data_IF_644409097152
#
_entry.id   IF_644409097152
#
_cell.length_a   1.000
_cell.length_b   1.000
_cell.length_c   1.000
_cell.angle_alpha   90.00
_cell.angle_beta   90.00
_cell.angle_gamma   90.00
#
_symmetry.space_group_name_H-M   'P 1'
#
loop_
_entity.id
_entity.type
_entity.pdbx_description
1 polymer ?
#
# COMPACT_ATOMS: atom_id res chain seq x y z
N UNK A 1 -5.17 12.87 7.09
CA UNK A 1 -4.35 12.57 8.07
C UNK A 1 -3.63 11.22 7.98
N UNK A 2 -2.02 10.75 8.48
CA UNK A 2 -1.69 9.76 7.75
C UNK A 2 -1.59 8.46 8.97
N UNK A 3 -2.46 8.68 10.14
CA UNK A 3 -2.22 7.88 11.51
C UNK A 3 -2.67 6.81 11.09
N UNK A 4 -2.66 5.99 9.95
CA UNK A 4 -3.53 4.67 9.71
C UNK A 4 -1.95 4.09 9.76
N UNK A 5 -0.43 4.35 8.92
CA UNK A 5 0.72 3.99 8.84
C UNK A 5 1.13 3.33 10.30
N UNK A 6 0.88 4.18 11.28
CA UNK A 6 1.24 3.49 12.67
C UNK A 6 0.39 2.68 13.84
N UNK A 7 0.33 1.33 13.67
CA UNK A 7 -0.60 1.07 14.91
C UNK A 7 -1.97 1.10 13.91
N UNK A 8 -2.66 0.91 12.92
CA UNK A 8 -4.36 1.13 12.65
C UNK A 8 -5.38 0.38 13.36
N UNK A 9 -4.72 -0.57 13.75
CA UNK A 9 -5.85 -1.69 14.37
C UNK A 9 -5.57 -2.29 15.46
N UNK A 10 -5.70 -2.33 16.95
CA UNK A 10 -5.54 -3.01 17.99
C UNK A 10 -5.29 -4.61 17.90
N UNK A 11 -4.14 -5.01 18.09
CA UNK A 11 -3.71 -6.33 18.04
C UNK A 11 -3.58 -7.33 16.78
N UNK A 12 -3.20 -6.42 15.58
CA UNK A 12 -2.93 -6.43 14.31
C UNK A 12 -1.83 -5.80 13.96
N UNK A 13 -0.40 -6.10 13.89
CA UNK A 13 1.09 -5.55 13.69
C UNK A 13 1.36 -5.48 12.77
N UNK A 14 1.17 -5.84 11.64
CA UNK A 14 1.23 -6.05 10.42
C UNK A 14 0.02 -6.24 9.31
N UNK A 15 0.03 -4.76 8.80
CA UNK A 15 -1.43 -5.22 7.73
C UNK A 15 -1.07 -4.32 6.39
N UNK A 16 -1.87 -4.59 5.72
CA UNK A 16 -1.53 -3.67 4.39
C UNK A 16 -3.05 -3.38 4.24
N UNK A 17 -2.97 -1.51 3.26
CA UNK A 17 -4.03 -0.86 3.05
C UNK A 17 -3.77 -0.81 1.90
N UNK A 18 -5.23 -1.10 1.26
CA UNK A 18 -5.22 -1.63 -0.37
C UNK A 18 -6.25 -0.30 -0.61
N UNK A 19 -6.13 0.45 -1.77
CA UNK A 19 -7.08 1.02 -2.05
C UNK A 19 -7.21 0.69 -3.85
N UNK A 20 -8.90 0.38 -4.08
CA UNK A 20 -9.19 0.04 -4.86
C UNK A 20 -10.14 1.01 -5.93
N UNK A 21 -9.95 0.65 -7.42
CA UNK A 21 -11.29 1.23 -8.44
C UNK A 21 -11.08 0.21 -9.34
N UNK A 22 -12.39 0.23 -10.03
CA UNK A 22 -13.01 -0.44 -11.21
C UNK A 22 -12.98 -1.84 -10.67
N UNK A 23 -13.07 -2.52 -9.62
CA UNK A 23 -13.47 -3.49 -9.04
C UNK A 23 -14.09 -3.52 -8.28
N UNK A 24 -14.64 -4.14 -7.47
CA UNK A 24 -15.64 -4.24 -6.23
C UNK A 24 -15.52 -4.95 -4.86
N UNK A 25 -15.61 -4.22 -3.80
CA UNK A 25 -15.30 -4.62 -2.42
C UNK A 25 -15.53 -6.33 -2.37
N UNK A 26 -16.34 -7.13 -2.78
CA UNK A 26 -16.41 -8.33 -2.84
C UNK A 26 -15.87 -8.74 -3.31
N UNK A 27 -15.04 -8.57 -4.80
CA UNK A 27 -14.43 -9.40 -5.42
C UNK A 27 -13.33 -9.35 -4.74
N UNK A 28 -12.57 -8.03 -4.54
CA UNK A 28 -11.36 -7.43 -3.88
C UNK A 28 -10.86 -8.53 -2.16
N UNK A 29 -12.34 -8.31 -1.57
CA UNK A 29 -12.57 -9.23 -0.32
C UNK A 29 -12.47 -11.02 -0.46
N UNK A 30 -13.14 -11.08 -1.47
CA UNK A 30 -13.16 -12.69 -2.10
C UNK A 30 -11.74 -13.01 -2.18
N UNK A 31 -11.00 -12.20 -3.70
CA UNK A 31 -10.01 -12.66 -3.73
C UNK A 31 -8.99 -12.71 -2.97
N UNK A 32 -8.85 -11.79 -1.65
CA UNK A 32 -7.53 -11.77 -1.21
C UNK A 32 -8.17 -13.32 0.40
N UNK A 33 -9.45 -13.23 0.16
CA UNK A 33 -9.72 -14.47 1.28
C UNK A 33 -9.20 -16.12 0.47
N UNK A 34 -9.42 -15.89 -1.01
CA UNK A 34 -8.77 -17.17 -1.88
C UNK A 34 -7.15 -17.17 -1.59
N UNK A 35 -6.50 -15.95 -1.65
CA UNK A 35 -5.26 -15.90 -1.25
C UNK A 35 -4.61 -16.20 0.36
N UNK A 36 -5.64 -16.42 1.55
CA UNK A 36 -5.53 -16.42 2.63
C UNK A 36 -5.09 -15.26 3.33
N UNK A 37 -5.54 -13.82 2.87
CA UNK A 37 -5.29 -12.84 3.63
C UNK A 37 -6.57 -12.43 4.32
N UNK A 38 -6.32 -12.20 5.48
CA UNK A 38 -8.50 -12.01 6.41
C UNK A 38 -8.55 -10.05 6.00
N UNK A 39 -9.27 -10.17 5.56
CA UNK A 39 -9.55 -8.49 5.47
C UNK A 39 -9.95 -8.45 7.50
N UNK A 40 -9.83 -7.13 7.22
CA UNK A 40 -9.87 -6.41 8.82
C UNK A 40 -10.66 -5.10 8.85
N UNK A 41 -10.47 -4.19 8.13
CA UNK A 41 -11.45 -3.44 7.61
C UNK A 41 -11.47 -2.75 6.36
N UNK A 42 -12.76 -1.97 6.07
CA UNK A 42 -13.19 -1.46 4.68
C UNK A 42 -13.91 -0.69 4.45
N UNK A 43 -13.78 0.31 3.48
CA UNK A 43 -14.71 1.22 3.47
C UNK A 43 -15.17 1.70 1.62
N UNK A 44 -15.97 2.48 1.37
CA UNK A 44 -16.10 2.50 0.13
C UNK A 44 -16.18 4.34 -0.08
N UNK A 45 -15.44 4.94 -0.68
CA UNK A 45 -15.82 6.39 -1.13
C UNK A 45 -16.23 6.54 -2.67
N UNK A 46 -16.13 7.62 -3.15
CA UNK A 46 -17.27 7.45 -4.25
C UNK A 46 -16.04 7.70 -5.64
N UNK A 47 -14.68 7.49 -5.18
CA UNK A 47 -13.92 7.03 -6.39
C UNK A 47 -13.25 6.05 -6.30
N UNK A 48 -12.60 5.80 -4.75
CA UNK A 48 -11.83 4.75 -4.44
C UNK A 48 -12.30 4.54 -3.40
N UNK A 49 -12.48 2.89 -3.06
CA UNK A 49 -13.00 2.14 -1.73
C UNK A 49 -11.57 1.77 -1.36
N UNK A 50 -11.84 1.40 0.14
CA UNK A 50 -10.08 1.06 0.24
C UNK A 50 -10.51 -0.63 1.41
N UNK A 51 -9.73 -1.46 1.41
CA UNK A 51 -9.81 -2.71 2.22
C UNK A 51 -8.21 -2.62 3.10
N UNK A 52 -8.27 -3.29 4.31
CA UNK A 52 -7.09 -3.80 5.06
C UNK A 52 -7.37 -4.73 5.32
N UNK A 53 -6.09 -5.68 5.62
CA UNK A 53 -5.75 -6.67 5.43
C UNK A 53 -4.75 -7.58 6.06
N UNK A 54 -4.58 -8.47 6.71
CA UNK A 54 -3.30 -9.17 7.27
C UNK A 54 -2.46 -9.26 6.09
N UNK A 55 -1.05 -8.55 6.32
CA UNK A 55 0.30 -8.56 5.77
C UNK A 55 0.18 -10.46 5.00
N UNK A 56 0.31 -11.43 6.04
CA UNK A 56 0.80 -12.62 6.13
C UNK A 56 -0.65 -13.17 6.06
N UNK A 57 -0.62 -14.50 5.65
CA UNK A 57 -1.53 -15.73 5.66
C UNK A 57 -1.77 -16.19 7.55
N UNK A 58 -2.83 -16.86 7.44
CA UNK A 58 -3.47 -16.39 8.52
C UNK A 58 -3.01 -17.83 8.93
N UNK A 59 -2.40 -18.60 8.15
CA UNK A 59 -1.75 -20.25 8.72
C UNK A 59 -0.31 -19.95 8.77
N UNK A 60 0.50 -20.51 9.86
CA UNK A 60 1.30 -20.55 10.86
C UNK A 60 2.17 -21.11 9.74
N UNK A 61 3.45 -20.26 9.70
CA UNK A 61 4.79 -20.61 8.43
C UNK A 61 4.54 -20.43 7.00
N UNK A 62 3.42 -19.77 6.82
CA UNK A 62 2.96 -19.03 5.83
C UNK A 62 3.30 -17.55 5.46
N UNK A 63 4.62 -17.44 4.73
CA UNK A 63 5.29 -16.29 4.84
C UNK A 63 4.80 -15.18 3.06
N UNK A 64 4.69 -15.91 2.37
CA UNK A 64 4.01 -15.34 0.79
C UNK A 64 3.60 -14.27 1.33
N UNK A 65 3.59 -13.06 0.26
CA UNK A 65 3.21 -11.68 0.05
C UNK A 65 1.68 -12.10 -0.42
N UNK A 66 0.94 -11.23 -0.34
CA UNK A 66 -0.43 -10.91 -1.43
C UNK A 66 0.15 -10.75 -2.75
N UNK A 67 -0.55 -11.70 -3.80
CA UNK A 67 -0.52 -11.32 -5.29
C UNK A 67 -1.24 -10.74 -5.84
N UNK A 68 -0.96 -9.05 -5.87
CA UNK A 68 -2.09 -8.55 -5.92
C UNK A 68 -2.15 -8.20 -7.66
N UNK A 69 -1.42 -8.56 -7.96
CA UNK A 69 -1.58 -8.62 -9.97
C UNK A 69 -3.38 -9.85 -10.19
N UNK A 70 -3.16 -10.90 -9.45
CA UNK A 70 -4.56 -11.30 -9.46
C UNK A 70 -5.60 -10.79 -8.87
N UNK A 71 -5.21 -9.55 -8.01
CA UNK A 71 -6.61 -9.19 -7.82
C UNK A 71 -6.85 -8.06 -7.89
N UNK A 72 -6.04 -7.74 -9.23
CA UNK A 72 -6.21 -6.18 -10.11
C UNK A 72 -6.84 -6.75 -11.57
N UNK A 73 -8.17 -6.60 -12.02
CA UNK A 73 -9.10 -6.91 -12.70
C UNK A 73 -8.54 -6.07 -14.12
N UNK A 74 -8.82 -6.47 -15.40
CA UNK A 74 -9.12 -5.13 -16.20
C UNK A 74 -9.81 -4.15 -15.85
N UNK A 75 -9.22 -3.27 -15.93
CA UNK A 75 -10.18 -1.78 -16.18
C UNK A 75 -9.75 -1.62 -14.60
N UNK A 76 -9.30 -2.06 -13.90
CA UNK A 76 -8.79 -2.03 -11.91
C UNK A 76 -7.70 -1.37 -11.84
N UNK A 77 -7.65 -0.67 -10.60
CA UNK A 77 -6.98 0.13 -10.37
C UNK A 77 -6.49 -0.61 -8.47
N UNK A 78 -4.70 -0.55 -8.33
CA UNK A 78 -4.95 -0.74 -6.62
C UNK A 78 -3.53 0.16 -6.26
N UNK A 79 -3.72 0.62 -4.75
CA UNK A 79 -2.90 1.35 -4.54
C UNK A 79 -2.75 0.89 -3.22
N UNK A 80 -1.46 -0.04 -3.14
CA UNK A 80 -1.07 -0.87 -1.51
C UNK A 80 -0.14 -0.48 -1.33
N UNK A 81 -0.22 -0.50 0.02
CA UNK A 81 0.98 0.52 1.52
C UNK A 81 0.80 -1.10 1.97
N UNK A 82 2.24 -1.21 1.94
CA UNK A 82 2.73 -2.39 3.04
C UNK A 82 3.42 -1.46 4.21
N UNK A 83 2.34 -1.25 5.22
CA UNK A 83 2.80 -0.54 6.68
C UNK A 83 2.98 -1.57 8.07
N UNK A 84 3.91 -1.05 8.68
CA UNK A 84 4.68 -1.65 9.57
C UNK A 84 5.09 -3.38 9.62
N UNK A 85 6.17 -3.50 8.97
CA UNK A 85 6.65 -4.98 8.33
C UNK A 85 7.49 -5.03 9.25
N UNK A 86 7.59 -6.13 9.32
CA UNK A 86 8.07 -7.00 10.54
C UNK A 86 9.79 -6.77 10.63
N UNK A 87 9.85 -5.68 11.96
CA UNK A 87 11.40 -5.47 12.32
C UNK A 87 11.91 -6.69 12.46
N UNK A 88 11.91 -8.00 13.05
CA UNK A 88 12.51 -9.19 12.46
C UNK A 88 12.94 -9.77 11.56
N UNK A 89 12.12 -8.97 10.15
CA UNK A 89 12.80 -9.63 9.18
C UNK A 89 13.24 -8.23 7.85
N UNK A 90 13.67 -7.59 8.68
CA UNK A 90 14.34 -6.18 8.19
C UNK A 90 13.55 -6.23 6.65
N UNK A 91 12.29 -6.36 6.75
CA UNK A 91 11.15 -5.55 5.35
C UNK A 91 11.03 -3.81 6.16
N UNK A 92 11.48 -3.11 5.51
CA UNK A 92 10.87 -1.92 5.43
C UNK A 92 9.34 -1.74 5.06
N UNK A 93 8.62 -0.45 5.14
CA UNK A 93 7.57 -0.30 4.00
C UNK A 93 7.46 0.07 2.52
N UNK A 94 6.78 -0.41 2.14
CA UNK A 94 7.10 -0.12 0.65
C UNK A 94 5.53 -0.14 0.30
N UNK A 95 5.61 0.61 -1.47
CA UNK A 95 4.44 0.17 -2.01
C UNK A 95 4.42 -0.22 -3.45
N UNK A 96 2.99 -0.14 -4.02
CA UNK A 96 2.60 -0.69 -4.57
C UNK A 96 1.55 0.10 -5.45
N UNK A 97 1.59 0.08 -6.97
CA UNK A 97 0.80 0.91 -8.03
C UNK A 97 0.58 -0.11 -8.83
N UNK A 98 -0.64 -0.41 -8.89
CA UNK A 98 -1.11 -1.86 -9.71
C UNK A 98 -2.51 -1.19 -11.12
N UNK A 99 -2.17 -1.12 -12.31
CA UNK A 99 -3.05 -1.12 -13.22
C UNK A 99 -3.74 -2.31 -14.12
N UNK A 100 -4.69 -3.00 -14.37
CA UNK A 100 -5.00 -3.92 -15.36
C UNK A 100 -4.59 -5.23 -14.64
N UNK A 101 -4.13 -5.55 -13.53
CA UNK A 101 -3.14 -6.70 -13.16
C UNK A 101 -1.86 -6.51 -13.12
N UNK A 102 -1.18 -5.25 -13.80
CA UNK A 102 -0.15 -4.95 -13.89
C UNK A 102 0.58 -4.30 -13.01
N UNK A 103 2.22 -4.53 -12.63
CA UNK A 103 2.83 -3.88 -11.76
C UNK A 103 3.43 -1.90 -12.64
N UNK A 104 2.73 -0.96 -12.02
CA UNK A 104 3.23 0.03 -12.78
C UNK A 104 4.52 0.97 -12.16
N UNK A 105 4.31 0.86 -10.59
CA UNK A 105 5.49 1.30 -9.91
C UNK A 105 5.17 0.66 -8.83
N UNK A 106 6.48 0.49 -8.06
CA UNK A 106 6.74 0.61 -6.54
C UNK A 106 8.34 0.59 -6.04
N UNK A 107 8.24 0.94 -4.77
CA UNK A 107 9.40 1.04 -4.24
C UNK A 107 9.85 1.01 -2.65
N UNK A 108 10.21 0.78 -1.88
CA UNK A 108 10.18 0.94 -0.14
C UNK A 108 10.79 1.97 0.01
N UNK A 109 9.90 2.70 1.17
CA UNK A 109 10.11 3.31 1.77
C UNK A 109 11.81 4.33 1.93
N UNK A 110 12.60 2.51 2.39
CA UNK A 110 13.98 3.50 2.56
C UNK A 110 14.37 3.53 1.87
N UNK A 111 14.08 3.61 0.46
CA UNK A 111 14.92 3.55 -0.98
C UNK A 111 14.05 3.87 -1.94
N UNK A 112 13.30 5.09 -1.95
CA UNK A 112 12.38 5.62 -2.61
C UNK A 112 12.88 6.39 -4.44
N UNK A 113 14.24 6.13 -3.97
CA UNK A 113 15.26 6.86 -5.19
C UNK A 113 14.99 5.12 -6.33
N UNK A 114 14.72 4.33 -5.45
CA UNK A 114 15.03 3.04 -6.63
C UNK A 114 13.89 2.56 -6.93
N UNK A 115 13.18 2.69 -8.04
CA UNK A 115 12.23 2.17 -8.11
C UNK A 115 12.09 1.35 -9.32
N UNK A 116 10.64 0.50 -9.42
CA UNK A 116 10.93 -0.75 -10.67
C UNK A 116 9.16 -0.82 -11.04
N UNK A 117 8.86 -1.45 -11.85
CA UNK A 117 7.61 -1.23 -12.73
C UNK A 117 8.05 -0.79 -14.10
N UNK A 118 6.38 -0.57 -14.81
CA UNK A 118 6.05 -0.35 -16.02
C UNK A 118 6.68 0.74 -16.16
N UNK A 119 6.61 2.15 -15.19
CA UNK A 119 6.52 3.60 -15.39
C UNK A 119 6.94 3.84 -14.13
N UNK A 120 8.19 3.52 -14.04
CA UNK A 120 8.82 3.64 -12.52
C UNK A 120 9.17 4.72 -12.13
N UNK A 121 8.95 5.81 -12.54
CA UNK A 121 9.16 7.32 -12.44
C UNK A 121 7.90 7.74 -12.42
N UNK A 122 6.83 7.43 -12.50
CA UNK A 122 4.99 8.19 -12.69
C UNK A 122 5.70 8.94 -11.29
N UNK A 123 5.88 8.44 -9.75
CA UNK A 123 5.30 9.04 -9.10
C UNK A 123 6.93 10.34 -8.73
N UNK A 124 7.71 10.39 -9.21
CA UNK A 124 9.04 10.94 -8.95
C UNK A 124 8.78 12.60 -9.09
N UNK A 125 7.56 13.45 -9.93
CA UNK A 125 7.53 14.61 -9.56
C UNK A 125 7.09 14.83 -8.23
N UNK A 126 6.17 13.63 -7.95
CA UNK A 126 5.82 14.02 -6.47
C UNK A 126 6.61 13.74 -5.14
N UNK A 127 6.95 12.51 -5.02
CA UNK A 127 8.64 12.63 -4.30
C UNK A 127 9.48 13.56 -4.35
N UNK A 128 9.52 13.75 -5.66
CA UNK A 128 10.85 15.25 -5.88
C UNK A 128 10.24 16.13 -4.92
N UNK A 129 8.48 17.17 -4.72
CA UNK A 129 8.14 18.41 -4.48
C UNK A 129 8.58 17.95 -3.28
N UNK A 130 8.34 16.69 -2.73
CA UNK A 130 8.07 16.04 -1.09
C UNK A 130 9.33 16.18 -0.01
N UNK A 131 10.10 16.89 -1.41
CA UNK A 131 11.80 15.90 -1.29
C UNK A 131 12.46 14.51 -0.46
N UNK A 132 11.96 13.50 -0.85
CA UNK A 132 11.92 12.28 -0.92
C UNK A 132 13.26 11.41 -1.67
N UNK A 133 13.76 12.36 -2.87
CA UNK A 133 14.59 11.74 -3.55
C UNK A 133 16.07 11.81 -3.45
N UNK A 134 16.77 12.67 -2.42
CA UNK A 134 17.68 12.68 -1.92
C UNK A 134 17.58 12.41 -0.60
N UNK A 135 19.17 11.10 -0.79
CA UNK A 135 19.76 10.56 0.88
C UNK A 135 19.37 11.29 1.82
N UNK A 136 20.08 12.56 1.91
CA UNK A 136 19.94 13.51 2.78
C UNK A 136 18.89 14.32 3.42
N UNK A 137 17.51 13.93 2.62
CA UNK A 137 16.43 14.44 3.01
C UNK A 137 15.74 12.85 3.49
N UNK A 138 16.37 11.68 3.49
CA UNK A 138 15.48 10.61 4.01
C UNK A 138 15.96 10.12 5.60
N UNK A 139 16.69 10.65 6.27
CA UNK A 139 17.08 11.14 7.20
C UNK A 139 16.37 11.40 8.37
N UNK A 140 14.85 11.76 7.67
CA UNK A 140 14.18 12.61 8.77
C UNK A 140 13.59 11.91 9.25
N UNK A 141 12.69 11.81 10.47
CA UNK A 141 12.31 11.07 10.85
C UNK A 141 10.23 11.39 10.51
N UNK A 142 10.17 12.02 9.70
CA UNK A 142 8.79 12.36 8.94
C UNK A 142 9.35 11.69 7.61
N UNK A 143 9.97 10.78 7.29
CA UNK A 143 10.20 10.49 6.04
C UNK A 143 8.66 9.43 5.29
N UNK A 144 8.21 8.90 6.28
CA UNK A 144 7.33 7.77 5.96
C UNK A 144 5.53 8.33 5.46
N UNK A 145 5.52 9.55 6.65
CA UNK A 145 4.19 10.42 6.35
C UNK A 145 4.29 11.27 5.57
N UNK A 146 5.43 11.79 4.96
CA UNK A 146 5.99 12.89 3.07
C UNK A 146 5.63 11.63 2.41
N UNK A 147 6.09 10.66 2.67
CA UNK A 147 5.71 9.95 1.61
C UNK A 147 4.64 9.22 1.13
N UNK A 148 3.45 9.07 2.13
CA UNK A 148 2.14 8.80 2.13
C UNK A 148 1.73 9.32 1.93
N UNK A 149 1.80 10.80 2.43
CA UNK A 149 1.11 12.13 2.13
C UNK A 149 1.49 12.49 -0.18
N UNK A 150 2.88 12.51 -0.18
CA UNK A 150 2.90 12.51 -1.82
C UNK A 150 2.06 11.73 -2.29
N UNK A 151 2.26 10.25 -2.06
CA UNK A 151 1.48 9.25 -2.79
C UNK A 151 -0.37 9.51 -3.20
N UNK A 152 -1.05 9.70 -1.86
CA UNK A 152 -2.32 9.77 -1.70
C UNK A 152 -2.54 11.31 -2.24
N UNK A 153 -2.03 12.34 -2.11
CA UNK A 153 -2.15 13.82 -2.81
C UNK A 153 -1.94 13.50 -4.03
N UNK A 154 -1.30 12.62 -4.93
CA UNK A 154 -1.21 12.08 -6.41
C UNK A 154 -1.87 11.74 -7.25
N UNK A 155 -2.56 10.68 -5.83
CA UNK A 155 -3.55 9.71 -6.74
C UNK A 155 -5.19 9.96 -5.97
N UNK A 156 -5.46 11.37 -5.15
CA UNK A 156 -6.75 11.83 -4.48
C UNK A 156 -7.23 10.48 -3.93
N UNK A 157 -6.56 10.17 -2.93
CA UNK A 157 -6.57 8.82 -2.37
C UNK A 157 -8.10 9.62 -1.01
N UNK A 158 -9.33 8.76 -0.92
CA UNK A 158 -9.78 9.42 0.45
C UNK A 158 -8.88 9.29 1.91
N UNK A 159 -9.39 10.27 2.49
CA UNK A 159 -9.28 10.28 3.55
C UNK A 159 -9.38 8.75 4.26
N UNK A 160 -8.63 8.16 5.81
CA UNK A 160 -9.08 6.97 6.15
C UNK A 160 -9.62 7.78 7.19
N UNK A 161 -10.47 7.65 7.83
CA UNK A 161 -11.13 7.50 9.34
C UNK A 161 -11.18 6.25 9.90
N UNK A 162 -10.39 6.16 10.51
CA UNK A 162 -9.92 4.81 11.75
C UNK A 162 -10.78 4.57 12.62
N UNK A 163 -11.73 3.80 12.87
CA UNK A 163 -12.40 4.02 13.98
C UNK A 163 -11.95 3.98 15.52
#
# INVERSE_FOLDING_TARGET
MTHWIHGPLPHHEEANVVFFRGTSLDALTQGLLGQRRKPLAYGTGTDWGLVMHDMLSWESGDYDLAHYGQLCPAGGELVVFEIEPCLAKAHGPSFQYLRDGRLITAFSFETPYYRVGKEPDLLLPALTAANLIDPADLDRDDNEERTVEAITGFFSLPELEMP
#
